data_IF_242494928437
#
_entry.id   IF_242494928437
#
_cell.length_a   1.000
_cell.length_b   1.000
_cell.length_c   1.000
_cell.angle_alpha   90.00
_cell.angle_beta   90.00
_cell.angle_gamma   90.00
#
_symmetry.space_group_name_H-M   'P 1'
#
loop_
_entity.id
_entity.type
_entity.pdbx_description
1 polymer ?
#
# COMPACT_ATOMS: atom_id res chain seq x y z
N UNK A 1 -22.55 22.71 -20.33
CA UNK A 1 -21.11 22.78 -19.92
C UNK A 1 -21.01 21.22 -19.43
N UNK A 2 -19.47 20.91 -20.87
CA UNK A 2 -19.44 19.11 -21.11
C UNK A 2 -18.35 19.04 -20.08
N UNK A 3 -18.35 18.57 -18.62
CA UNK A 3 -17.43 17.96 -18.27
C UNK A 3 -16.29 16.76 -18.52
N UNK A 4 -15.70 17.08 -19.32
CA UNK A 4 -14.48 16.58 -19.67
C UNK A 4 -13.92 14.98 -18.29
N UNK A 5 -14.98 13.57 -18.64
CA UNK A 5 -14.66 12.78 -18.04
C UNK A 5 -13.33 12.29 -17.87
N UNK A 6 -12.39 12.70 -17.18
CA UNK A 6 -11.05 11.60 -17.01
C UNK A 6 -11.08 10.77 -17.63
N UNK A 7 -10.33 9.87 -18.89
CA UNK A 7 -10.10 8.62 -19.30
C UNK A 7 -9.48 7.89 -18.43
N UNK A 8 -10.09 7.28 -17.44
CA UNK A 8 -9.31 5.85 -16.64
C UNK A 8 -8.10 5.66 -17.59
N UNK A 9 -7.32 5.70 -17.65
CA UNK A 9 -5.94 5.03 -18.45
C UNK A 9 -6.33 3.10 -18.24
N UNK A 10 -6.63 2.78 -19.35
CA UNK A 10 -6.65 1.62 -19.96
C UNK A 10 -4.56 0.96 -19.62
N UNK A 11 -4.83 0.36 -18.32
CA UNK A 11 -3.03 -0.38 -18.36
C UNK A 11 -2.82 -1.55 -19.12
N UNK A 12 -2.24 -1.23 -20.39
CA UNK A 12 -1.52 -1.58 -21.09
C UNK A 12 -1.23 -2.66 -20.71
N UNK A 13 -1.33 -4.61 -20.53
CA UNK A 13 -0.73 -5.47 -20.24
C UNK A 13 0.53 -6.22 -19.58
N UNK A 14 1.62 -5.06 -20.99
CA UNK A 14 2.82 -4.81 -21.68
C UNK A 14 3.47 -3.92 -20.84
N UNK A 15 3.12 -2.83 -19.71
CA UNK A 15 3.41 -1.60 -19.92
C UNK A 15 4.52 -1.99 -18.72
N UNK A 16 6.11 -1.74 -18.89
CA UNK A 16 6.77 -1.49 -18.11
C UNK A 16 6.96 -0.90 -16.67
N UNK A 17 6.41 -1.36 -16.00
CA UNK A 17 6.24 -1.01 -14.49
C UNK A 17 7.20 -0.69 -13.96
N UNK A 18 7.55 1.18 -14.02
CA UNK A 18 8.94 1.71 -13.43
C UNK A 18 8.36 1.45 -11.60
N UNK A 19 9.61 1.28 -11.21
CA UNK A 19 9.59 1.28 -9.78
C UNK A 19 8.91 2.57 -8.93
N UNK A 20 8.98 4.05 -9.76
CA UNK A 20 8.51 5.31 -9.34
C UNK A 20 6.66 5.10 -9.82
N UNK A 21 6.28 4.39 -10.60
CA UNK A 21 5.18 4.51 -11.02
C UNK A 21 4.17 4.45 -9.81
N UNK A 22 3.05 5.23 -9.89
CA UNK A 22 2.14 5.73 -9.04
C UNK A 22 1.19 4.51 -9.05
N UNK A 23 0.83 4.29 -7.67
CA UNK A 23 0.22 3.01 -7.29
C UNK A 23 -1.48 2.85 -8.42
N UNK A 24 -1.25 2.06 -8.79
CA UNK A 24 -2.40 1.20 -9.58
C UNK A 24 -3.49 1.32 -8.42
N UNK A 25 -5.00 1.52 -9.08
CA UNK A 25 -6.01 1.24 -8.21
C UNK A 25 -6.33 -0.68 -7.84
N UNK A 26 -5.70 -1.23 -8.90
CA UNK A 26 -5.66 -2.67 -8.54
C UNK A 26 -4.84 -2.90 -7.68
N UNK A 27 -3.58 -2.61 -8.04
CA UNK A 27 -2.32 -2.73 -6.91
C UNK A 27 -3.00 -2.49 -5.15
N UNK A 28 -3.53 -1.11 -5.07
CA UNK A 28 -4.36 -0.79 -3.96
C UNK A 28 -5.47 -1.51 -3.48
N UNK A 29 -6.33 -2.35 -4.33
CA UNK A 29 -7.21 -3.53 -3.65
C UNK A 29 -6.49 -4.59 -3.56
N UNK A 30 -5.30 -4.96 -4.02
CA UNK A 30 -4.77 -6.08 -3.97
C UNK A 30 -4.02 -6.23 -2.27
N UNK A 31 -3.40 -4.85 -2.71
CA UNK A 31 -2.70 -4.87 -1.28
C UNK A 31 -3.43 -4.91 0.05
N UNK A 32 -4.88 -3.92 -0.23
CA UNK A 32 -6.30 -5.01 0.88
C UNK A 32 -6.69 -5.69 1.14
N UNK A 33 -6.51 -6.31 0.22
CA UNK A 33 -6.79 -7.70 0.39
C UNK A 33 -5.69 -8.84 1.35
N UNK A 34 -4.99 -8.17 0.92
CA UNK A 34 -3.39 -9.02 1.65
C UNK A 34 -3.45 -8.90 3.00
N UNK A 35 -3.85 -7.56 3.59
CA UNK A 35 -3.50 -7.03 4.76
C UNK A 35 -4.68 -8.06 5.68
N UNK A 36 -6.12 -7.64 4.69
CA UNK A 36 -7.15 -8.06 5.32
C UNK A 36 -6.97 -9.95 5.52
N UNK A 37 -6.44 -10.82 4.70
CA UNK A 37 -6.57 -12.19 4.64
C UNK A 37 -4.89 -12.13 5.79
N UNK A 38 -4.33 -11.34 6.09
CA UNK A 38 -2.95 -11.10 7.06
C UNK A 38 -3.92 -11.00 8.80
N UNK A 39 -5.34 -10.45 8.78
CA UNK A 39 -5.94 -10.20 10.12
C UNK A 39 -5.89 -8.74 10.58
N UNK A 40 -5.31 -8.25 9.98
CA UNK A 40 -4.99 -6.95 10.42
C UNK A 40 -5.96 -5.48 9.11
N UNK A 41 -7.06 -6.24 8.62
CA UNK A 41 -8.38 -5.31 8.26
C UNK A 41 -9.80 -5.15 9.13
N UNK A 42 -10.37 -4.22 8.85
CA UNK A 42 -11.58 -4.69 9.45
C UNK A 42 -12.38 -2.82 9.05
N UNK A 43 -13.94 -2.67 9.82
CA UNK A 43 -14.51 -1.84 9.66
C UNK A 43 -13.71 -0.19 10.46
N UNK A 44 -13.19 -1.05 11.55
CA UNK A 44 -12.32 -0.22 12.38
C UNK A 44 -11.00 0.47 11.62
N UNK A 45 -10.95 0.15 10.63
CA UNK A 45 -9.04 0.48 10.11
C UNK A 45 -9.01 1.47 9.48
N UNK A 46 -8.08 2.32 9.58
CA UNK A 46 -7.56 3.27 8.21
C UNK A 46 -6.39 3.31 7.97
N UNK A 47 -6.03 3.51 6.68
CA UNK A 47 -4.37 2.90 5.61
C UNK A 47 -4.24 4.51 5.04
N UNK A 48 -2.96 5.21 5.67
CA UNK A 48 -1.90 5.65 4.99
C UNK A 48 -0.71 5.62 4.77
N UNK A 49 -0.05 6.27 3.32
CA UNK A 49 0.82 5.65 2.80
C UNK A 49 1.89 6.00 2.94
N UNK A 50 3.04 5.91 2.70
CA UNK A 50 4.51 6.24 2.29
C UNK A 50 5.56 5.68 1.82
N UNK A 51 6.48 6.09 0.75
CA UNK A 51 7.13 5.26 0.07
C UNK A 51 8.85 6.20 -0.14
N UNK A 52 9.56 5.22 0.34
CA UNK A 52 11.08 5.55 -0.11
C UNK A 52 11.58 4.57 -0.82
N UNK A 53 12.09 4.99 -1.95
CA UNK A 53 13.35 4.16 -2.84
C UNK A 53 14.35 5.21 -2.88
N UNK A 54 15.95 3.75 -2.31
CA UNK A 54 17.28 4.82 -3.02
C UNK A 54 17.45 4.02 -4.67
N UNK A 55 17.94 5.02 -5.31
CA UNK A 55 18.50 4.84 -6.93
C UNK A 55 19.48 3.48 -6.77
N UNK A 56 18.97 2.87 -7.74
CA UNK A 56 20.14 1.76 -8.26
C UNK A 56 19.70 0.54 -8.15
N UNK A 57 19.03 0.34 -6.84
CA UNK A 57 18.30 -1.09 -6.33
C UNK A 57 16.99 -2.03 -7.72
N UNK A 58 17.70 -2.95 -7.53
CA UNK A 58 16.40 -3.78 -7.92
C UNK A 58 15.66 -3.38 -7.36
N UNK A 59 14.31 -2.97 -7.39
CA UNK A 59 13.20 -3.04 -6.21
C UNK A 59 11.96 -3.58 -6.51
N UNK A 60 11.74 -4.38 -5.88
CA UNK A 60 11.07 -5.51 -5.90
C UNK A 60 9.51 -4.33 -5.52
N UNK A 61 7.87 -4.55 -6.25
CA UNK A 61 6.90 -3.63 -6.10
C UNK A 61 6.01 -3.93 -4.56
N UNK A 62 7.30 -3.36 -4.01
CA UNK A 62 6.73 -3.46 -2.36
C UNK A 62 5.83 -1.76 -1.75
N UNK A 63 5.08 -2.17 -0.92
CA UNK A 63 4.02 -0.87 -0.94
C UNK A 63 3.99 -0.91 0.43
N UNK A 64 4.45 0.19 1.33
CA UNK A 64 4.21 0.57 2.38
C UNK A 64 3.05 0.97 3.29
N UNK A 65 2.63 0.57 3.60
CA UNK A 65 0.96 0.61 4.72
C UNK A 65 1.58 1.30 6.01
N UNK A 66 0.68 2.15 6.44
CA UNK A 66 0.69 2.28 7.81
C UNK A 66 -0.92 2.26 8.71
N UNK A 67 -1.24 1.28 8.86
CA UNK A 67 -2.59 0.18 9.73
C UNK A 67 -3.06 1.08 11.51
N UNK A 68 -3.73 1.73 11.08
CA UNK A 68 -4.51 1.92 11.95
C UNK A 68 -6.08 1.34 12.94
N UNK A 69 -5.31 -0.01 14.00
CA UNK A 69 -6.81 -0.60 14.59
C UNK A 69 -7.25 0.49 15.48
N UNK A 70 -8.98 0.72 14.72
CA UNK A 70 -9.26 1.88 16.42
C UNK A 70 -9.86 0.77 17.47
N UNK A 71 -10.15 -0.23 17.05
CA UNK A 71 -10.24 -0.85 18.64
C UNK A 71 -9.73 -1.38 19.49
N UNK A 72 -8.28 -1.29 18.92
CA UNK A 72 -6.90 -1.08 20.02
C UNK A 72 -6.79 -0.14 20.13
N UNK A 73 -6.63 1.11 19.27
CA UNK A 73 -5.64 2.24 19.39
C UNK A 73 -4.35 1.58 19.15
N UNK A 74 -4.10 0.67 18.15
CA UNK A 74 -1.95 0.38 18.02
C UNK A 74 -2.34 0.58 16.27
N UNK A 75 -1.37 1.35 16.05
CA UNK A 75 -1.43 1.66 14.71
C UNK A 75 0.06 0.66 14.43
N UNK A 76 0.26 0.49 13.37
CA UNK A 76 0.97 -0.29 12.58
C UNK A 76 1.88 0.22 11.41
N UNK A 77 3.17 -0.08 11.39
CA UNK A 77 3.91 0.19 9.72
C UNK A 77 4.22 -1.24 9.04
N UNK A 78 3.48 -1.49 8.05
CA UNK A 78 3.88 -2.90 7.30
C UNK A 78 4.61 -2.24 5.86
N UNK A 79 5.05 -3.66 5.47
CA UNK A 79 5.48 -3.37 4.06
C UNK A 79 5.45 -4.90 3.30
N UNK A 80 4.28 -4.53 2.43
CA UNK A 80 3.86 -5.33 1.65
C UNK A 80 4.28 -5.90 0.32
N UNK A 81 4.65 -7.23 -0.14
CA UNK A 81 5.32 -7.38 -1.39
C UNK A 81 3.90 -8.28 -2.01
N UNK A 82 3.51 -7.08 -3.23
CA UNK A 82 2.04 -7.63 -3.95
C UNK A 82 2.23 -8.93 -4.67
N UNK A 83 3.22 -8.83 -5.78
CA UNK A 83 3.06 -9.62 -6.05
C UNK A 83 3.21 -11.32 -5.74
N UNK A 84 4.08 -11.33 -4.86
CA UNK A 84 4.33 -12.52 -3.75
C UNK A 84 3.36 -12.64 -2.63
N UNK A 85 2.17 -11.57 -2.47
CA UNK A 85 1.03 -11.88 -1.92
C UNK A 85 1.16 -12.17 -0.45
N UNK A 86 2.58 -11.05 -0.26
CA UNK A 86 2.62 -11.25 1.27
C UNK A 86 3.62 -10.19 2.17
N UNK A 87 3.02 -9.96 3.33
CA UNK A 87 3.62 -9.42 4.13
C UNK A 87 5.10 -9.66 4.82
N UNK A 88 6.31 -8.66 3.99
CA UNK A 88 7.48 -8.24 4.47
C UNK A 88 8.09 -7.90 5.87
N UNK A 89 7.15 -7.03 6.10
CA UNK A 89 7.86 -6.44 7.42
C UNK A 89 6.42 -5.89 8.27
N UNK A 90 6.57 -6.07 9.64
CA UNK A 90 5.72 -5.33 10.37
C UNK A 90 5.63 -4.57 11.46
N UNK A 91 5.72 -3.72 11.83
CA UNK A 91 6.56 -3.17 12.77
C UNK A 91 5.50 -2.08 13.51
N UNK A 92 4.65 -2.58 15.31
CA UNK A 92 3.77 -1.82 15.82
C UNK A 92 4.79 -0.44 16.06
N UNK A 93 3.44 0.68 16.32
CA UNK A 93 4.23 1.93 16.18
C UNK A 93 4.34 2.65 17.67
N UNK A 94 5.23 2.98 18.55
CA UNK A 94 4.99 3.49 19.67
C UNK A 94 4.68 5.23 19.47
N UNK A 95 3.32 5.71 19.69
CA UNK A 95 2.66 6.85 19.96
C UNK A 95 3.87 7.83 20.07
N UNK A 96 4.77 7.99 21.86
CA UNK A 96 5.24 8.55 22.30
C UNK A 96 6.60 8.76 21.92
N UNK A 97 7.21 8.02 20.83
CA UNK A 97 9.06 7.75 20.17
C UNK A 97 8.59 8.01 18.48
N UNK A 98 7.43 7.30 17.99
CA UNK A 98 7.74 7.78 16.21
C UNK A 98 6.71 8.56 15.59
N UNK A 99 6.03 9.10 16.99
CA UNK A 99 5.19 10.86 16.47
C UNK A 99 3.69 10.36 17.49
#
# INVERSE_FOLDING_TARGET
MMCCHAKTPELNKDAVIHPLDPLTAKEVQSMKQVVDEAGDAGPSCRYSYVRVWKAGDDVPRENGALVLDKASNVACEMVVHIPAHQVIHTRQLNPVTDG
#
